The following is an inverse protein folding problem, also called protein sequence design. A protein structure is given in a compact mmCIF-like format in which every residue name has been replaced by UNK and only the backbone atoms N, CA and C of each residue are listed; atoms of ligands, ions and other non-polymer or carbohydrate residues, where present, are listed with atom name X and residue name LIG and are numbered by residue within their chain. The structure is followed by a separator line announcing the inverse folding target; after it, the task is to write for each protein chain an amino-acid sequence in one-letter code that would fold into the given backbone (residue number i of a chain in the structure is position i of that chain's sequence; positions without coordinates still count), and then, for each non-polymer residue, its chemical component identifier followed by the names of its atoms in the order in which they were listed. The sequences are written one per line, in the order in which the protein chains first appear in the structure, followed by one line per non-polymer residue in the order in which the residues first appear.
data_IF_529721651852
#
_entry.id   IF_529721651852
#
_cell.length_a   1.000
_cell.length_b   1.000
_cell.length_c   1.000
_cell.angle_alpha   90.00
_cell.angle_beta   90.00
_cell.angle_gamma   90.00
#
_symmetry.space_group_name_H-M   'P 1'
#
loop_
_entity.id
_entity.type
_entity.pdbx_description
1 polymer ?
#
# COMPACT_ATOMS: atom_id res chain seq x y z
N UNK A 1 35.37 8.63 29.58
CA UNK A 1 34.50 9.38 29.24
C UNK A 1 34.69 9.25 27.65
N UNK A 2 33.03 8.39 27.25
CA UNK A 2 33.36 7.91 26.13
C UNK A 2 32.64 9.31 25.06
N UNK A 3 33.58 9.41 24.13
CA UNK A 3 32.91 10.25 23.20
C UNK A 3 32.00 10.18 22.45
N UNK A 4 30.43 9.50 22.77
CA UNK A 4 29.40 9.15 21.87
C UNK A 4 28.83 10.65 21.34
N UNK A 5 28.64 10.70 19.97
CA UNK A 5 28.01 11.95 19.76
C UNK A 5 28.85 13.16 19.28
N UNK A 6 29.81 13.18 18.65
CA UNK A 6 30.37 14.04 18.31
C UNK A 6 29.54 14.43 16.80
N UNK A 7 28.58 14.94 17.12
CA UNK A 7 27.95 15.80 16.12
C UNK A 7 28.59 17.29 15.62
N UNK A 8 28.75 17.73 14.18
CA UNK A 8 28.76 18.68 13.64
C UNK A 8 28.33 19.86 14.78
N UNK A 9 28.94 20.66 15.13
CA UNK A 9 28.02 22.36 15.98
C UNK A 9 26.77 22.53 14.68
N UNK A 10 26.86 22.37 13.55
CA UNK A 10 25.59 22.96 12.74
C UNK A 10 24.84 22.13 12.60
N UNK A 11 24.37 20.84 13.01
CA UNK A 11 23.56 20.13 13.09
C UNK A 11 22.42 20.20 14.10
N UNK A 12 21.20 20.58 13.38
CA UNK A 12 20.44 21.27 14.63
C UNK A 12 19.31 19.97 14.93
N UNK A 13 19.31 18.94 13.89
CA UNK A 13 18.19 17.49 14.04
C UNK A 13 19.15 16.34 14.68
N UNK A 14 18.80 15.70 15.45
CA UNK A 14 19.60 15.02 16.20
C UNK A 14 18.90 13.64 16.29
N UNK A 15 17.38 14.07 16.44
CA UNK A 15 16.41 12.95 16.63
C UNK A 15 15.50 13.06 15.66
N UNK A 16 14.91 11.95 15.19
CA UNK A 16 13.64 11.68 14.71
C UNK A 16 12.42 11.14 15.33
N UNK A 17 11.52 11.68 15.66
CA UNK A 17 10.30 11.00 16.11
C UNK A 17 9.37 10.62 14.77
N UNK A 18 9.57 9.06 14.85
CA UNK A 18 8.86 8.34 13.99
C UNK A 18 6.90 7.80 14.27
N UNK A 19 6.07 8.23 13.83
CA UNK A 19 4.46 7.87 14.25
C UNK A 19 4.18 6.44 13.34
N UNK A 20 4.35 5.87 14.55
CA UNK A 20 4.39 3.75 14.16
C UNK A 20 5.65 3.35 14.30
N UNK A 21 5.23 2.12 14.89
CA UNK A 21 6.38 1.39 14.74
C UNK A 21 6.80 0.05 14.01
N UNK A 22 6.46 0.10 12.79
CA UNK A 22 5.85 -1.49 12.11
C UNK A 22 7.21 -1.03 11.16
N UNK A 23 6.98 -2.06 10.49
CA UNK A 23 8.73 -2.59 9.57
C UNK A 23 8.76 -1.15 8.39
N UNK A 24 7.81 -0.24 8.17
CA UNK A 24 7.96 0.71 7.68
C UNK A 24 9.32 1.58 8.12
N UNK A 25 8.82 2.03 9.68
CA UNK A 25 9.44 2.53 10.81
C UNK A 25 11.16 2.21 11.29
N UNK A 26 11.09 0.88 11.21
CA UNK A 26 12.21 0.24 10.86
C UNK A 26 13.62 0.35 9.88
N UNK A 27 12.64 0.24 8.49
CA UNK A 27 13.14 0.79 7.32
C UNK A 27 13.90 2.05 7.35
N UNK A 28 12.98 2.86 7.67
CA UNK A 28 13.27 4.50 7.99
C UNK A 28 14.39 4.68 8.77
N UNK A 29 14.54 4.24 10.39
CA UNK A 29 15.83 3.87 11.16
C UNK A 29 16.53 3.61 10.65
N UNK A 30 16.70 2.45 9.93
CA UNK A 30 17.77 1.52 9.48
C UNK A 30 18.67 2.54 8.17
N UNK A 31 18.24 3.39 7.45
CA UNK A 31 18.27 4.50 6.61
C UNK A 31 18.97 5.59 7.12
N UNK A 32 18.41 5.68 8.57
CA UNK A 32 18.57 7.07 9.00
C UNK A 32 20.07 6.77 10.11
N UNK A 33 20.47 5.83 11.19
CA UNK A 33 21.35 5.88 11.70
C UNK A 33 22.87 5.39 10.92
N UNK A 34 23.03 4.97 9.62
CA UNK A 34 24.04 5.85 8.56
C UNK A 34 24.49 7.08 8.33
N UNK A 35 23.58 8.02 8.62
CA UNK A 35 23.39 9.34 8.17
C UNK A 35 23.86 10.15 9.54
N UNK A 36 24.25 9.46 10.87
CA UNK A 36 23.89 9.99 11.48
C UNK A 36 22.69 10.50 12.47
N UNK A 37 21.92 9.92 12.75
CA UNK A 37 20.43 10.39 12.71
C UNK A 37 19.72 9.34 14.08
N UNK A 38 19.30 9.30 15.30
CA UNK A 38 18.70 8.82 16.46
C UNK A 38 17.49 8.55 16.11
N UNK A 39 16.84 7.41 16.16
CA UNK A 39 15.05 7.56 15.49
C UNK A 39 14.47 7.07 17.09
N UNK A 40 13.24 7.73 17.57
CA UNK A 40 12.05 7.00 18.41
C UNK A 40 10.77 7.52 17.69
N UNK A 41 10.44 6.44 18.59
CA UNK A 41 8.88 5.78 18.26
C UNK A 41 7.70 6.00 18.88
N UNK A 42 6.59 6.41 18.40
CA UNK A 42 5.16 6.59 19.09
C UNK A 42 4.30 5.35 18.17
N UNK A 43 4.22 4.06 19.57
CA UNK A 43 3.63 2.72 18.69
C UNK A 43 3.04 2.10 20.18
N UNK A 44 2.05 1.23 20.20
CA UNK A 44 1.56 1.09 21.53
C UNK A 44 1.52 -0.06 21.34
N UNK A 45 1.74 -1.27 20.58
CA UNK A 45 2.41 -2.55 20.44
C UNK A 45 4.00 -2.69 20.73
N UNK A 46 3.90 -3.11 21.80
CA UNK A 46 5.32 -3.34 22.94
C UNK A 46 6.16 -3.90 21.46
N UNK A 47 5.87 -5.27 20.89
CA UNK A 47 6.53 -6.02 20.28
C UNK A 47 6.54 -5.84 18.72
N UNK A 48 6.23 -4.16 18.72
CA UNK A 48 6.81 -3.78 17.06
C UNK A 48 8.35 -3.70 16.60
N UNK A 49 8.19 -4.13 15.33
CA UNK A 49 9.73 -4.35 14.58
C UNK A 49 10.93 -3.17 15.03
N UNK A 50 10.48 -1.52 14.74
CA UNK A 50 10.98 -0.64 15.09
C UNK A 50 11.82 -0.27 16.35
N UNK A 51 11.40 -1.50 17.83
CA UNK A 51 11.94 -1.39 18.75
C UNK A 51 13.57 -1.85 18.97
N UNK A 52 13.43 -2.71 17.95
CA UNK A 52 15.18 -2.89 17.75
C UNK A 52 16.26 -1.75 17.29
N UNK A 53 15.77 -0.48 17.31
CA UNK A 53 16.08 0.50 16.25
C UNK A 53 16.30 1.59 16.85
N UNK A 54 15.81 1.85 17.79
CA UNK A 54 15.51 3.00 18.70
C UNK A 54 14.20 3.04 20.33
N UNK A 55 14.36 3.92 20.84
CA UNK A 55 13.49 3.87 22.08
C UNK A 55 11.83 3.84 21.69
N UNK A 56 10.68 3.45 22.13
CA UNK A 56 9.66 2.89 21.80
C UNK A 56 8.97 3.98 22.86
N UNK A 57 7.90 4.75 22.48
CA UNK A 57 7.00 5.55 23.42
C UNK A 57 5.66 4.99 23.14
N UNK A 58 4.47 4.53 24.30
CA UNK A 58 3.27 4.30 23.63
C UNK A 58 2.36 5.99 23.86
N UNK A 59 1.27 5.92 23.48
CA UNK A 59 0.31 6.84 23.28
C UNK A 59 -0.02 8.17 24.54
N UNK A 60 0.39 6.96 25.75
CA UNK A 60 0.28 7.80 26.99
C UNK A 60 1.48 8.57 27.41
N UNK A 61 2.50 8.65 26.27
CA UNK A 61 3.54 9.06 26.53
C UNK A 61 4.03 10.55 25.69
N UNK A 62 3.10 10.56 24.85
CA UNK A 62 3.29 11.50 23.65
C UNK A 62 4.01 12.75 23.68
N UNK A 63 4.01 13.75 25.25
CA UNK A 63 4.65 14.18 25.34
C UNK A 63 6.10 14.18 25.80
N UNK A 64 6.34 12.76 26.34
CA UNK A 64 8.16 12.59 26.31
C UNK A 64 8.27 12.30 25.08
N UNK A 65 7.56 11.37 23.90
CA UNK A 65 8.07 11.43 22.54
C UNK A 65 8.15 12.73 22.12
N UNK A 66 7.68 13.49 22.09
CA UNK A 66 7.78 15.10 21.77
C UNK A 66 9.26 15.61 21.99
N UNK A 67 8.83 15.40 23.42
CA UNK A 67 10.41 15.78 23.95
C UNK A 67 11.74 15.31 23.37
N UNK A 68 11.43 13.85 23.55
CA UNK A 68 12.71 13.14 22.72
C UNK A 68 13.57 13.80 21.55
N UNK A 69 12.47 14.48 20.46
CA UNK A 69 12.67 14.30 19.25
C UNK A 69 12.37 15.88 18.70
N UNK A 70 13.23 15.96 17.52
CA UNK A 70 13.86 17.23 16.95
C UNK A 70 12.92 17.41 15.87
N UNK A 71 12.40 16.49 15.02
CA UNK A 71 11.54 16.83 13.80
C UNK A 71 10.27 15.04 13.92
N UNK A 72 9.45 15.21 13.14
CA UNK A 72 8.63 14.25 12.68
C UNK A 72 8.32 13.67 11.90
N UNK A 73 7.93 13.25 11.57
CA UNK A 73 7.46 11.74 10.22
C UNK A 73 6.67 10.54 11.07
N UNK A 74 6.25 10.23 9.36
CA UNK A 74 4.90 8.82 10.14
C UNK A 74 4.90 7.50 9.30
N UNK A 75 4.97 6.41 9.37
CA UNK A 75 5.33 5.11 8.64
C UNK A 75 3.81 4.75 8.17
N UNK A 76 2.63 5.33 8.86
CA UNK A 76 1.22 5.06 8.07
C UNK A 76 0.29 5.76 8.18
N UNK A 77 -0.63 6.22 6.76
CA UNK A 77 -1.40 6.63 6.34
C UNK A 77 -3.16 6.99 7.39
N UNK A 78 -2.78 6.03 8.67
CA UNK A 78 -3.94 6.04 9.18
C UNK A 78 -3.87 6.26 10.69
N UNK A 79 -2.48 7.26 10.82
CA UNK A 79 -2.41 7.70 12.28
C UNK A 79 -3.19 9.03 12.51
N UNK A 80 -3.51 9.33 13.89
CA UNK A 80 -4.13 10.17 14.18
C UNK A 80 -4.17 11.51 14.02
N UNK A 81 -5.01 12.05 12.98
CA UNK A 81 -5.18 13.40 12.44
C UNK A 81 -5.07 14.57 13.59
N UNK A 82 -4.86 14.25 14.82
CA UNK A 82 -5.46 14.96 16.17
C UNK A 82 -3.68 14.96 16.55
N UNK A 83 -3.12 14.18 16.49
CA UNK A 83 -1.46 13.68 16.71
C UNK A 83 -0.87 14.56 16.06
N UNK A 84 -0.86 14.18 14.91
CA UNK A 84 -0.29 15.11 13.46
C UNK A 84 -0.69 16.86 13.41
N UNK A 85 -1.61 16.99 13.84
CA UNK A 85 -1.91 18.73 14.17
C UNK A 85 -1.26 19.13 15.25
N UNK A 86 -1.68 18.49 16.48
CA UNK A 86 -0.82 18.86 17.27
C UNK A 86 1.18 19.32 17.11
N UNK A 87 1.61 18.21 16.50
CA UNK A 87 2.94 18.08 16.24
C UNK A 87 3.81 19.03 14.96
N UNK A 88 2.30 19.27 14.21
CA UNK A 88 2.17 20.64 13.18
C UNK A 88 2.24 22.17 13.98
N UNK A 89 1.94 22.41 14.86
CA UNK A 89 1.56 23.49 15.35
C UNK A 89 2.65 23.54 16.31
N UNK A 90 3.44 22.64 17.10
CA UNK A 90 4.52 22.59 17.51
C UNK A 90 5.58 23.87 16.95
N UNK A 91 5.60 22.89 15.25
CA UNK A 91 6.59 22.86 14.42
C UNK A 91 6.48 24.45 13.77
N UNK A 92 5.35 24.94 13.46
CA UNK A 92 4.77 26.47 13.33
C UNK A 92 5.01 27.17 14.73
N UNK A 93 5.12 26.88 15.70
CA UNK A 93 5.84 27.79 17.02
C UNK A 93 6.84 27.56 16.79
N UNK A 94 8.07 27.33 16.35
CA UNK A 94 9.22 26.95 15.99
C UNK A 94 9.60 26.19 17.51
N UNK A 95 9.34 25.26 17.96
CA UNK A 95 9.40 24.54 19.92
C UNK A 95 10.11 23.70 18.95
N UNK A 96 9.49 22.87 17.51
CA UNK A 96 10.26 21.59 16.38
C UNK A 96 10.71 22.20 15.14
N UNK A 97 11.17 21.09 14.30
CA UNK A 97 12.62 21.57 13.39
C UNK A 97 10.88 21.24 12.14
N UNK A 98 9.70 20.51 11.80
CA UNK A 98 8.89 19.83 11.61
C UNK A 98 8.14 18.84 12.19
N UNK A 99 6.90 18.89 11.24
CA UNK A 99 5.93 17.27 10.94
C UNK A 99 5.76 17.14 9.67
N UNK A 100 6.32 16.20 8.96
CA UNK A 100 6.25 15.65 7.57
C UNK A 100 5.71 14.19 7.29
N UNK A 101 4.92 14.12 6.37
CA UNK A 101 4.68 15.23 5.36
C UNK A 101 3.36 16.13 6.35
N UNK A 102 2.75 17.44 5.37
CA UNK A 102 1.52 17.99 5.86
C UNK A 102 0.77 17.54 6.34
N UNK A 103 -0.37 17.95 7.12
CA UNK A 103 -1.37 17.16 7.93
C UNK A 103 -2.66 17.02 6.33
N UNK A 104 -2.06 17.54 5.50
CA UNK A 104 -3.26 17.80 4.35
C UNK A 104 -3.02 16.73 3.76
N UNK A 105 -1.86 15.79 3.56
CA UNK A 105 -1.77 14.70 2.55
C UNK A 105 -2.10 13.65 3.37
N UNK A 106 -2.23 13.70 4.55
CA UNK A 106 -2.95 12.48 5.54
C UNK A 106 -4.24 12.80 5.46
N UNK A 107 -5.06 13.74 5.35
CA UNK A 107 -6.47 13.94 5.27
C UNK A 107 -7.08 13.23 3.89
N UNK A 108 -6.01 13.81 2.81
CA UNK A 108 -6.05 13.13 1.71
C UNK A 108 -6.31 11.90 1.28
N UNK A 109 -5.17 11.18 1.36
CA UNK A 109 -5.03 10.01 1.36
C UNK A 109 -5.78 8.91 2.33
N UNK A 110 -6.92 9.61 3.48
CA UNK A 110 -7.10 8.37 4.53
C UNK A 110 -8.56 8.74 3.41
N UNK A 111 -9.01 9.57 2.67
CA UNK A 111 -10.28 9.55 1.96
C UNK A 111 -9.88 9.16 0.60
N UNK A 112 -10.62 8.33 -0.17
CA UNK A 112 -10.73 7.98 -1.62
C UNK A 112 -11.65 8.88 -2.27
N UNK A 113 -12.72 9.46 -1.60
CA UNK A 113 -13.28 10.30 -2.39
C UNK A 113 -12.41 11.83 -2.11
N UNK A 114 -11.99 12.11 -1.50
CA UNK A 114 -11.04 13.39 -1.74
C UNK A 114 -9.86 13.36 -2.47
N UNK A 115 -9.04 12.18 -2.17
CA UNK A 115 -8.13 11.88 -3.46
C UNK A 115 -8.53 12.24 -4.59
N UNK A 116 -9.78 11.32 -5.10
CA UNK A 116 -10.09 11.30 -6.60
C UNK A 116 -10.16 13.02 -7.16
N UNK A 117 -11.37 13.66 -5.86
CA UNK A 117 -11.49 14.80 -6.08
C UNK A 117 -9.91 15.82 -6.64
N UNK A 118 -9.10 15.52 -5.33
CA UNK A 118 -7.64 16.20 -5.46
C UNK A 118 -7.00 15.67 -7.27
N UNK A 119 -7.42 14.38 -7.63
CA UNK A 119 -6.68 14.13 -9.06
C UNK A 119 -7.22 14.98 -10.31
N UNK A 120 -8.68 14.67 -10.16
CA UNK A 120 -9.49 15.55 -10.72
C UNK A 120 -9.55 17.20 -11.00
N UNK A 121 -9.09 17.72 -9.84
CA UNK A 121 -8.92 19.28 -9.69
C UNK A 121 -7.47 19.55 -10.53
N UNK A 122 -6.82 18.21 -10.40
CA UNK A 122 -5.21 18.49 -11.04
C UNK A 122 -5.01 17.98 -12.58
N UNK A 123 -6.06 17.55 -12.95
CA UNK A 123 -5.93 16.74 -14.32
C UNK A 123 -5.54 15.60 -14.54
N UNK A 124 -5.27 14.65 -13.49
CA UNK A 124 -5.23 13.47 -13.09
C UNK A 124 -5.89 12.66 -13.45
N UNK A 125 -5.86 11.81 -14.67
CA UNK A 125 -6.76 10.67 -15.06
C UNK A 125 -7.10 9.60 -13.78
N UNK A 126 -8.34 9.04 -13.54
CA UNK A 126 -8.47 8.12 -12.53
C UNK A 126 -9.45 7.45 -13.21
N UNK A 127 -9.78 6.26 -12.79
CA UNK A 127 -11.27 5.76 -13.48
C UNK A 127 -12.36 6.52 -12.29
N UNK A 128 -13.30 6.31 -13.65
CA UNK A 128 -14.70 7.19 -13.22
C UNK A 128 -15.16 6.75 -11.90
N UNK A 129 -15.55 7.68 -11.31
CA UNK A 129 -16.19 7.47 -9.44
C UNK A 129 -17.74 8.63 -9.35
N UNK A 130 -18.25 7.98 -8.42
CA UNK A 130 -19.52 8.77 -7.78
C UNK A 130 -19.33 8.60 -6.13
N UNK A 131 -19.76 9.64 -5.27
CA UNK A 131 -19.91 9.61 -4.09
C UNK A 131 -21.43 9.20 -4.06
N UNK A 132 -21.59 8.36 -2.82
CA UNK A 132 -22.98 6.96 -2.40
C UNK A 132 -23.19 7.41 -0.78
N UNK A 133 -24.60 8.22 -0.88
CA UNK A 133 -24.87 8.46 0.59
C UNK A 133 -26.10 7.32 0.99
N UNK A 134 -27.06 6.57 -0.28
CA UNK A 134 -28.11 5.98 -0.17
C UNK A 134 -28.30 4.91 -1.34
N UNK A 135 -28.84 4.18 -0.94
CA UNK A 135 -28.61 3.33 -1.73
C UNK A 135 -29.60 3.55 -3.14
N UNK A 136 -30.44 4.82 -3.41
CA UNK A 136 -31.01 5.02 -4.62
C UNK A 136 -29.53 5.94 -5.33
N UNK A 137 -28.90 6.73 -4.86
CA UNK A 137 -27.68 6.83 -5.44
C UNK A 137 -26.49 6.00 -5.55
N UNK A 138 -26.98 4.70 -5.23
CA UNK A 138 -25.53 3.63 -5.62
C UNK A 138 -26.30 2.95 -7.13
N UNK A 139 -27.78 3.00 -6.81
CA UNK A 139 -28.67 2.58 -8.64
C UNK A 139 -28.19 3.73 -9.28
N UNK A 140 -28.16 5.14 -9.38
CA UNK A 140 -27.90 6.00 -10.12
C UNK A 140 -26.10 6.23 -10.39
N UNK A 141 -25.58 5.70 -9.75
CA UNK A 141 -23.97 5.36 -10.01
C UNK A 141 -24.29 4.15 -10.65
N UNK A 142 -24.73 2.82 -10.89
CA UNK A 142 -24.42 1.53 -11.28
C UNK A 142 -25.20 2.58 -12.85
N UNK A 143 -26.20 2.69 -13.07
CA UNK A 143 -26.91 3.43 -14.23
C UNK A 143 -25.85 4.49 -14.88
N UNK A 144 -25.30 4.95 -14.51
CA UNK A 144 -24.28 6.21 -15.03
C UNK A 144 -22.79 5.71 -15.33
N UNK A 145 -22.18 4.65 -14.34
CA UNK A 145 -20.72 4.35 -14.84
C UNK A 145 -21.20 2.83 -15.27
N UNK A 146 -21.96 2.45 -15.40
CA UNK A 146 -22.16 1.09 -16.09
C UNK A 146 -21.29 -0.28 -15.05
N UNK A 147 -22.03 -1.59 -15.41
CA UNK A 147 -21.72 -2.47 -14.45
C UNK A 147 -20.64 -2.68 -15.61
N UNK A 148 -19.76 -3.50 -14.67
CA UNK A 148 -19.64 -3.62 -13.54
C UNK A 148 -19.14 -2.15 -12.37
N UNK A 149 -19.47 -2.35 -11.43
CA UNK A 149 -19.01 -1.15 -10.66
C UNK A 149 -18.10 -2.20 -9.17
N UNK A 150 -17.04 -1.43 -8.81
CA UNK A 150 -16.74 -1.50 -7.14
C UNK A 150 -17.15 -0.62 -6.54
N UNK A 151 -17.95 -0.82 -5.01
CA UNK A 151 -18.51 0.18 -4.22
C UNK A 151 -17.41 0.20 -2.92
N UNK A 152 -16.66 1.14 -1.99
CA UNK A 152 -15.93 0.94 -1.67
C UNK A 152 -16.53 1.95 -0.41
N UNK A 153 -16.17 1.98 1.14
CA UNK A 153 -15.97 3.02 1.78
C UNK A 153 -14.96 3.83 1.32
N UNK A 154 -15.21 4.75 1.96
CA UNK A 154 -14.47 6.02 1.06
C UNK A 154 -13.28 6.37 2.18
N UNK A 155 -13.18 5.89 3.78
CA UNK A 155 -12.48 5.87 4.47
C UNK A 155 -12.23 4.32 5.02
N UNK A 156 -11.05 4.46 5.76
CA UNK A 156 -10.96 2.89 6.63
C UNK A 156 -10.37 1.56 6.02
N UNK A 157 -10.39 1.69 4.72
CA UNK A 157 -10.66 0.49 3.83
C UNK A 157 -9.63 -0.05 3.66
N UNK A 158 -8.90 -1.09 3.95
CA UNK A 158 -7.23 -1.46 3.25
C UNK A 158 -7.52 -3.16 3.26
N UNK A 159 -6.55 -3.77 2.21
CA UNK A 159 -6.37 -4.70 1.93
C UNK A 159 -7.78 -5.65 1.33
N UNK A 160 -8.36 -5.03 0.33
CA UNK A 160 -9.55 -5.36 0.01
C UNK A 160 -10.91 -5.78 0.89
N UNK A 161 -10.53 -4.83 2.26
CA UNK A 161 -11.82 -4.73 2.90
C UNK A 161 -12.54 -3.76 3.05
N UNK A 162 -13.78 -3.58 3.29
CA UNK A 162 -15.02 -2.31 3.08
C UNK A 162 -15.01 -2.37 1.74
N UNK A 163 -14.88 -3.03 0.56
CA UNK A 163 -15.23 -2.54 -0.78
C UNK A 163 -16.43 -4.28 -1.55
N UNK A 164 -17.23 -4.02 -2.08
CA UNK A 164 -18.17 -5.06 -2.93
C UNK A 164 -17.99 -4.84 -3.97
N UNK A 165 -18.08 -5.99 -5.51
CA UNK A 165 -17.75 -5.94 -6.72
C UNK A 165 -19.91 -6.14 -6.52
N UNK A 166 -20.26 -4.74 -8.07
CA UNK A 166 -21.36 -4.89 -7.93
C UNK A 166 -21.28 -5.52 -9.76
N UNK A 167 -21.92 -6.89 -9.79
CA UNK A 167 -22.13 -7.12 -11.57
C UNK A 167 -23.24 -6.97 -11.98
N UNK A 168 -24.63 -7.16 -11.49
CA UNK A 168 -25.49 -7.28 -11.79
C UNK A 168 -26.43 -6.12 -11.26
N UNK A 169 -27.75 -5.79 -11.20
CA UNK A 169 -28.59 -4.85 -10.58
C UNK A 169 -29.01 -5.32 -9.63
N UNK A 170 -29.28 -7.07 -9.12
CA UNK A 170 -29.64 -7.61 -8.09
C UNK A 170 -28.98 -7.54 -7.23
N UNK A 171 -27.44 -7.26 -7.35
CA UNK A 171 -25.48 -7.08 -6.34
C UNK A 171 -26.27 -5.79 -5.75
N UNK A 172 -26.79 -4.85 -6.21
CA UNK A 172 -27.28 -3.62 -5.38
C UNK A 172 -27.32 -3.49 -4.23
N UNK A 173 -28.82 -4.44 -3.87
CA UNK A 173 -29.08 -4.56 -2.32
C UNK A 173 -28.18 -5.03 -1.21
N UNK A 174 -27.53 -6.00 -1.79
CA UNK A 174 -26.17 -6.54 -0.77
C UNK A 174 -25.35 -5.84 -0.62
N UNK A 175 -24.73 -4.94 -1.71
CA UNK A 175 -23.86 -4.41 -1.54
C UNK A 175 -23.92 -2.97 -0.78
N UNK A 176 -25.40 -2.51 -1.10
CA UNK A 176 -25.68 -1.89 -0.15
C UNK A 176 -25.71 -2.20 1.77
N UNK A 177 -26.16 -2.80 1.57
CA UNK A 177 -26.41 -3.48 2.92
C UNK A 177 -25.25 -3.65 3.68
N UNK A 178 -23.60 -4.18 2.91
CA UNK A 178 -22.69 -4.46 3.46
C UNK A 178 -21.98 -3.36 3.90
N UNK A 179 -22.03 -2.41 3.18
CA UNK A 179 -21.39 -1.26 3.19
C UNK A 179 -22.17 -0.13 4.00
N UNK A 180 -23.62 0.58 4.10
CA UNK A 180 -24.41 1.49 4.39
C UNK A 180 -23.58 1.81 5.87
N UNK A 181 -23.12 0.95 6.50
CA UNK A 181 -22.96 1.80 7.96
C UNK A 181 -21.91 2.50 8.03
N UNK A 182 -21.22 2.36 7.39
CA UNK A 182 -19.91 3.99 7.19
C UNK A 182 -20.43 5.04 6.75
N UNK A 183 -22.14 5.38 5.75
CA UNK A 183 -22.38 6.18 5.41
C UNK A 183 -22.87 7.01 7.17
N UNK A 184 -23.00 6.06 8.01
CA UNK A 184 -23.88 6.91 9.19
C UNK A 184 -22.25 6.82 10.46
N UNK A 185 -21.26 6.21 10.45
CA UNK A 185 -20.58 5.75 11.00
C UNK A 185 -20.89 5.21 11.95
N UNK A 186 -21.54 4.28 11.99
CA UNK A 186 -21.68 2.50 12.76
C UNK A 186 -20.90 1.99 12.45
N UNK A 187 -19.99 1.80 11.38
CA UNK A 187 -19.81 0.81 10.58
C UNK A 187 -18.12 0.13 11.67
N UNK A 188 -17.81 -1.33 11.27
CA UNK A 188 -16.25 -1.33 12.35
C UNK A 188 -15.16 -0.85 11.86
N UNK A 189 -15.31 -0.94 9.94
CA UNK A 189 -13.81 -0.07 9.04
C UNK A 189 -13.61 1.58 9.63
N UNK A 190 -14.88 2.45 9.69
CA UNK A 190 -15.56 3.64 9.80
C UNK A 190 -16.02 3.65 10.95
N UNK A 191 -15.20 4.32 11.66
CA UNK A 191 -15.95 4.98 13.09
C UNK A 191 -16.81 6.30 13.31
N UNK A 192 -16.65 7.23 12.11
CA UNK A 192 -16.81 8.08 11.44
C UNK A 192 -17.53 8.16 10.02
N UNK A 193 -19.12 9.05 10.74
CA UNK A 193 -19.73 9.05 9.09
C UNK A 193 -18.60 9.82 7.73
N UNK A 194 -18.95 8.55 6.82
CA UNK A 194 -18.29 9.40 5.64
C UNK A 194 -18.85 8.88 4.28
N UNK A 195 -19.16 9.07 2.73
CA UNK A 195 -19.92 8.18 1.90
C UNK A 195 -19.50 7.24 1.55
N UNK A 196 -19.93 6.36 0.78
CA UNK A 196 -19.56 5.58 -0.04
C UNK A 196 -19.39 5.70 -1.33
N UNK A 197 -17.90 5.49 -2.14
CA UNK A 197 -17.21 5.42 -3.54
C UNK A 197 -17.60 4.67 -4.23
N UNK A 198 -18.12 4.21 -5.51
CA UNK A 198 -18.49 3.81 -6.94
C UNK A 198 -17.88 4.25 -7.48
N UNK A 199 -16.79 3.13 -8.00
CA UNK A 199 -15.83 3.11 -8.72
C UNK A 199 -16.45 2.37 -10.24
N UNK A 200 -16.16 3.11 -11.46
CA UNK A 200 -16.54 2.31 -12.53
C UNK A 200 -14.73 1.18 -12.92
N UNK A 201 -15.63 -0.13 -13.10
CA UNK A 201 -14.99 -0.98 -13.67
C UNK A 201 -14.22 -0.75 -14.83
N UNK A 202 -12.71 -0.64 -14.83
CA UNK A 202 -11.86 -0.46 -16.05
C UNK A 202 -11.21 -1.87 -16.37
N UNK A 203 -10.75 -1.82 -17.29
CA UNK A 203 -10.18 -3.00 -17.86
C UNK A 203 -8.64 -2.24 -18.28
N UNK A 204 -7.60 -3.19 -17.35
CA UNK A 204 -6.17 -2.56 -17.41
C UNK A 204 -5.15 -3.59 -17.56
N UNK A 205 -3.87 -3.70 -18.32
CA UNK A 205 -2.88 -3.98 -18.63
C UNK A 205 -2.64 -4.91 -17.65
N UNK A 206 -2.02 -4.03 -17.11
CA UNK A 206 -0.54 -3.87 -15.79
C UNK A 206 -0.83 -3.22 -14.72
N UNK A 207 -0.40 -3.29 -13.74
CA UNK A 207 -0.57 -2.17 -12.08
C UNK A 207 1.08 -2.04 -12.16
N UNK A 208 1.10 -0.62 -12.18
CA UNK A 208 2.63 0.46 -12.02
C UNK A 208 2.52 1.16 -10.90
N UNK A 209 3.37 1.42 -10.58
CA UNK A 209 3.42 2.56 -9.57
C UNK A 209 5.10 3.12 -9.52
N UNK A 210 4.54 4.58 -9.77
CA UNK A 210 5.90 5.55 -8.93
C UNK A 210 6.68 5.85 -8.12
N UNK A 211 7.34 6.20 -7.67
CA UNK A 211 7.69 6.73 -6.10
C UNK A 211 8.70 8.17 -6.85
N UNK A 212 8.46 8.87 -5.69
CA UNK A 212 9.04 9.89 -5.81
C UNK A 212 9.48 10.54 -4.54
N UNK A 213 10.37 11.30 -4.06
CA UNK A 213 11.05 11.92 -3.06
C UNK A 213 11.20 13.37 -3.46
N UNK A 214 10.19 14.47 -2.39
CA UNK A 214 9.92 15.98 -2.44
C UNK A 214 11.43 16.55 -1.55
N UNK A 215 12.36 17.24 -1.66
CA UNK A 215 12.66 18.07 -0.10
C UNK A 215 12.15 19.22 0.26
N UNK A 216 12.41 19.59 1.19
CA UNK A 216 11.76 20.87 1.70
C UNK A 216 12.20 22.31 0.29
N UNK A 217 13.06 21.94 0.09
CA UNK A 217 13.32 23.07 -0.90
C UNK A 217 12.75 23.07 -2.38
N UNK A 218 11.70 22.32 -2.65
CA UNK A 218 10.65 21.84 -3.81
C UNK A 218 11.16 20.92 -4.73
N UNK A 219 12.40 20.62 -4.51
CA UNK A 219 13.23 19.27 -5.58
C UNK A 219 12.68 18.30 -5.24
N UNK A 220 12.09 17.29 -6.52
CA UNK A 220 11.79 15.46 -6.92
C UNK A 220 12.41 15.46 -7.19
N UNK A 221 12.44 14.24 -6.97
CA UNK A 221 13.42 13.04 -7.60
C UNK A 221 12.92 11.72 -7.67
N UNK A 222 12.31 11.56 -8.94
CA UNK A 222 11.50 10.07 -9.25
C UNK A 222 12.10 8.75 -9.53
N UNK A 223 11.74 8.11 -8.70
CA UNK A 223 12.25 6.51 -9.44
C UNK A 223 11.67 6.03 -10.74
N UNK A 224 12.60 4.65 -10.93
CA UNK A 224 11.61 4.42 -12.69
C UNK A 224 10.06 3.56 -12.34
N UNK A 225 9.42 3.74 -12.87
CA UNK A 225 8.49 2.98 -12.91
C UNK A 225 8.49 1.38 -12.54
N UNK A 226 7.72 0.92 -11.67
CA UNK A 226 7.96 -0.56 -11.11
C UNK A 226 6.62 -1.04 -11.61
N UNK A 227 6.67 -2.52 -12.21
CA UNK A 227 5.54 -3.00 -11.98
C UNK A 227 4.96 -4.26 -11.14
N UNK A 228 3.71 -4.27 -10.53
CA UNK A 228 3.30 -4.76 -9.30
C UNK A 228 2.19 -6.02 -9.82
N UNK A 229 2.46 -6.95 -8.99
CA UNK A 229 1.47 -7.91 -9.34
C UNK A 229 1.19 -8.30 -8.01
N UNK A 230 0.14 -8.08 -7.54
CA UNK A 230 -1.52 -8.79 -6.63
C UNK A 230 -1.43 -10.16 -6.39
N UNK A 231 -1.98 -10.72 -5.58
CA UNK A 231 -2.38 -11.98 -5.53
C UNK A 231 -3.86 -11.74 -4.16
N UNK A 232 -4.71 -12.03 -4.49
CA UNK A 232 -6.32 -11.67 -3.55
C UNK A 232 -5.92 -9.74 -3.13
N UNK A 233 -5.69 -9.17 -4.12
CA UNK A 233 -5.51 -7.61 -3.49
C UNK A 233 -4.30 -7.34 -2.33
N UNK A 234 -3.50 -8.09 -2.13
CA UNK A 234 -1.96 -8.23 -1.64
C UNK A 234 -1.06 -8.33 -2.45
N UNK A 235 0.14 -7.23 -2.11
CA UNK A 235 1.17 -7.32 -3.52
C UNK A 235 2.37 -8.03 -3.38
N UNK A 236 2.71 -9.26 -4.18
CA UNK A 236 3.25 -9.93 -4.18
C UNK A 236 4.73 -10.16 -4.88
N UNK A 237 4.62 -9.25 -5.67
CA UNK A 237 5.86 -9.29 -6.50
C UNK A 237 5.97 -7.63 -7.15
N UNK A 238 6.94 -6.66 -6.98
CA UNK A 238 7.06 -5.86 -7.44
C UNK A 238 8.51 -6.22 -8.41
N UNK A 239 8.53 -5.32 -9.70
CA UNK A 239 9.80 -5.40 -10.79
C UNK A 239 9.65 -3.96 -11.07
N UNK A 240 11.30 -3.68 -11.20
CA UNK A 240 11.81 -2.67 -10.72
C UNK A 240 13.11 -2.55 -12.12
N UNK A 241 13.15 -1.85 -13.27
CA UNK A 241 12.41 -1.34 -13.83
C UNK A 241 10.72 -1.63 -14.49
N UNK A 242 9.57 -1.76 -14.74
CA UNK A 242 8.55 -2.06 -15.22
C UNK A 242 8.91 -2.33 -16.90
N UNK A 243 9.39 -3.57 -17.30
CA UNK A 243 9.76 -3.60 -18.44
C UNK A 243 8.74 -3.10 -19.74
N UNK A 244 9.15 -1.96 -20.54
CA UNK A 244 8.06 -1.69 -21.39
C UNK A 244 7.51 -0.44 -21.74
N UNK A 245 7.67 0.03 -19.98
CA UNK A 245 6.71 1.15 -19.71
C UNK A 245 7.63 2.48 -19.45
N UNK A 246 8.75 2.81 -20.30
CA UNK A 246 9.26 3.84 -20.29
C UNK A 246 8.88 4.91 -21.55
N UNK A 247 8.06 4.79 -22.12
CA UNK A 247 7.66 6.05 -22.52
C UNK A 247 5.79 6.40 -21.53
N UNK A 248 6.05 5.89 -20.27
CA UNK A 248 4.53 5.80 -19.36
C UNK A 248 5.24 6.95 -18.45
N UNK A 249 6.99 7.29 -18.60
CA UNK A 249 7.49 7.46 -17.05
C UNK A 249 7.56 8.44 -17.15
N UNK A 250 7.29 9.50 -18.09
CA UNK A 250 6.90 11.14 -18.23
C UNK A 250 5.91 11.74 -17.46
N UNK A 251 4.22 10.46 -17.99
CA UNK A 251 3.16 10.82 -17.71
C UNK A 251 3.19 10.80 -16.06
N UNK A 252 3.62 9.48 -15.83
CA UNK A 252 3.52 9.31 -14.31
C UNK A 252 4.41 10.31 -13.05
N UNK A 253 5.61 10.59 -13.50
CA UNK A 253 6.67 11.37 -13.09
C UNK A 253 5.86 12.77 -13.10
N UNK A 254 5.47 13.68 -13.86
CA UNK A 254 4.74 14.65 -14.34
C UNK A 254 3.24 14.90 -12.81
N UNK A 255 2.45 13.55 -12.73
CA UNK A 255 1.45 13.03 -11.90
C UNK A 255 1.70 13.29 -10.91
N UNK A 256 2.94 12.36 -10.53
CA UNK A 256 3.42 12.69 -8.98
C UNK A 256 3.56 14.09 -8.48
N UNK A 257 4.70 14.55 -9.78
CA UNK A 257 5.03 16.01 -8.82
C UNK A 257 4.29 16.83 -8.73
N UNK A 258 3.37 16.80 -10.10
CA UNK A 258 1.89 17.56 -9.60
C UNK A 258 0.90 17.70 -8.40
N UNK A 259 0.70 16.73 -7.67
CA UNK A 259 0.47 16.09 -6.92
C UNK A 259 1.53 16.53 -5.46
N UNK A 260 2.64 16.24 -5.60
CA UNK A 260 3.64 16.45 -4.66
C UNK A 260 3.62 18.11 -4.34
N UNK A 261 3.62 18.62 -5.40
CA UNK A 261 3.90 20.07 -5.53
C UNK A 261 2.69 20.70 -4.87
N UNK A 262 1.45 20.48 -5.29
CA UNK A 262 0.12 21.00 -4.74
C UNK A 262 -0.36 20.37 -3.14
N UNK A 263 0.17 19.63 -2.61
CA UNK A 263 0.29 19.29 -1.42
C UNK A 263 0.96 19.85 -0.35
N UNK A 264 2.70 21.18 -1.22
CA UNK A 264 3.74 21.34 -0.75
C UNK A 264 4.18 20.56 0.32
N UNK A 265 4.61 18.99 -0.48
CA UNK A 265 5.17 17.72 0.39
C UNK A 265 6.56 17.39 0.61
N UNK A 266 6.44 16.91 1.58
CA UNK A 266 8.19 16.76 2.35
C UNK A 266 8.23 14.80 2.33
N UNK A 267 8.97 14.37 1.86
CA UNK A 267 9.50 13.01 1.97
C UNK A 267 9.18 12.32 1.13
N UNK A 268 8.81 10.90 1.11
CA UNK A 268 8.71 9.94 -0.27
C UNK A 268 7.01 9.83 -0.38
N UNK A 269 6.65 9.59 -2.00
CA UNK A 269 4.82 9.14 -1.77
C UNK A 269 4.97 8.31 -2.91
N UNK A 270 4.60 7.22 -2.95
CA UNK A 270 4.11 6.37 -4.10
C UNK A 270 2.68 6.63 -4.71
N UNK A 271 2.34 6.93 -6.02
CA UNK A 271 1.24 6.55 -6.64
C UNK A 271 1.32 5.42 -7.54
N UNK A 272 0.30 4.81 -7.21
CA UNK A 272 -0.11 3.66 -8.02
C UNK A 272 -0.72 4.02 -9.27
N UNK A 273 -0.77 3.16 -10.22
CA UNK A 273 -0.96 3.52 -11.15
C UNK A 273 -1.70 2.38 -12.37
N UNK A 274 -2.81 2.56 -13.06
CA UNK A 274 -3.15 1.11 -13.80
C UNK A 274 -3.08 1.77 -15.31
N UNK A 275 -2.27 1.04 -15.84
CA UNK A 275 -1.88 0.94 -17.39
C UNK A 275 -2.64 0.59 -18.30
N UNK A 276 -3.44 1.42 -18.97
CA UNK A 276 -4.79 0.71 -19.82
C UNK A 276 -4.77 1.63 -21.51
N UNK A 277 -5.72 1.02 -21.96
CA UNK A 277 -5.61 2.15 -23.80
C UNK A 277 -6.48 2.91 -23.61
N UNK A 278 -5.62 4.12 -23.99
CA UNK A 278 -6.42 5.38 -24.72
C UNK A 278 -7.56 5.09 -26.01
N UNK A 279 -8.33 6.12 -26.10
CA UNK A 279 -9.13 5.42 -27.22
C UNK A 279 -8.56 5.42 -28.73
N UNK A 280 -7.25 5.55 -28.77
CA UNK A 280 -6.35 5.26 -30.29
C UNK A 280 -5.93 3.97 -29.94
N UNK A 281 -5.84 3.50 -29.26
CA UNK A 281 -5.21 1.77 -28.63
C UNK A 281 -3.68 1.94 -27.76
N UNK A 282 -3.17 3.17 -27.55
CA UNK A 282 -1.68 3.41 -26.88
C UNK A 282 -1.89 3.36 -25.77
N UNK A 283 -1.18 2.99 -24.75
CA UNK A 283 -0.98 2.91 -23.27
C UNK A 283 -1.00 4.22 -22.91
N UNK A 284 -2.03 4.55 -21.95
CA UNK A 284 -1.17 5.69 -20.81
C UNK A 284 -1.45 4.96 -19.47
N UNK A 285 -1.44 5.86 -17.93
CA UNK A 285 -1.61 5.50 -17.30
C UNK A 285 -3.15 6.31 -16.43
N UNK A 286 -3.66 5.58 -15.58
CA UNK A 286 -4.99 6.26 -14.39
C UNK A 286 -4.74 6.25 -13.16
N UNK A 287 -4.07 7.05 -12.76
CA UNK A 287 -4.28 6.88 -11.26
C UNK A 287 -4.99 6.02 -10.38
N UNK A 288 -4.65 5.12 -9.37
CA UNK A 288 -5.18 4.22 -8.54
C UNK A 288 -5.83 4.59 -7.00
N UNK A 289 -4.43 5.11 -6.64
CA UNK A 289 -4.58 6.34 -5.33
C UNK A 289 -2.61 6.54 -4.94
N UNK A 290 -2.69 7.48 -3.89
CA UNK A 290 -1.59 7.37 -3.28
C UNK A 290 -1.18 7.00 -1.87
N UNK A 291 0.25 6.73 -1.42
CA UNK A 291 0.10 6.29 -0.41
C UNK A 291 1.78 7.88 0.34
N UNK A 292 1.31 8.45 1.37
CA UNK A 292 2.21 9.82 1.88
C UNK A 292 2.72 9.07 2.44
N UNK A 293 3.95 8.20 2.18
CA UNK A 293 4.66 7.76 2.79
C UNK A 293 5.61 6.71 2.06
N UNK A 294 6.71 6.18 2.46
CA UNK A 294 7.32 5.10 2.04
C UNK A 294 6.70 3.85 2.16
N UNK A 295 6.80 3.10 0.65
CA UNK A 295 5.49 2.06 0.25
C UNK A 295 6.21 0.72 -0.70
N UNK A 296 5.35 0.02 -0.26
CA UNK A 296 6.32 -1.61 -0.31
C UNK A 296 6.46 -1.81 -1.65
N UNK A 297 5.78 -1.45 -2.67
CA UNK A 297 6.39 -1.16 -3.97
C UNK A 297 7.87 -0.49 -4.34
N UNK A 298 8.34 0.15 -3.46
CA UNK A 298 9.67 0.71 -3.29
C UNK A 298 11.02 0.30 -2.86
N UNK A 299 10.36 -0.89 -2.19
CA UNK A 299 11.51 -1.72 -1.08
C UNK A 299 12.45 -2.48 -2.03
N UNK A 300 12.56 -2.65 -3.35
CA UNK A 300 13.23 -3.40 -4.34
C UNK A 300 14.76 -2.12 -4.03
N UNK A 301 14.19 -0.40 -4.41
CA UNK A 301 15.41 0.36 -4.01
C UNK A 301 16.31 0.18 -3.19
N UNK A 302 15.86 -0.51 -1.90
CA UNK A 302 16.98 -0.58 -0.84
C UNK A 302 18.51 -1.25 -1.61
N UNK A 303 18.08 -2.47 -2.72
CA UNK A 303 19.29 -2.66 -3.14
C UNK A 303 19.91 -2.19 -4.84
N UNK A 304 18.28 -1.82 -5.12
CA UNK A 304 18.42 -1.83 -6.98
C UNK A 304 18.87 -0.12 -7.10
N UNK A 305 18.58 0.91 -6.16
CA UNK A 305 18.71 2.15 -6.49
C UNK A 305 19.81 2.84 -6.15
N UNK A 306 20.55 3.58 -6.89
CA UNK A 306 21.39 4.73 -5.59
C UNK A 306 21.02 4.97 -3.99
N UNK A 307 20.43 5.58 -4.30
CA UNK A 307 19.83 5.76 -3.28
C UNK A 307 18.27 5.23 -2.83
N UNK A 308 18.14 4.89 -1.22
CA UNK A 308 16.56 3.86 -1.27
C UNK A 308 15.75 5.06 -0.75
N UNK A 309 14.40 4.32 -1.01
CA UNK A 309 12.90 5.45 -0.67
C UNK A 309 13.09 5.96 0.79
N UNK A 310 14.23 5.27 1.52
CA UNK A 310 13.84 5.40 2.83
C UNK A 310 15.03 6.28 2.89
N UNK A 311 16.02 6.78 2.53
CA UNK A 311 17.21 7.24 2.88
C UNK A 311 16.63 8.60 2.22
N UNK A 312 16.25 8.42 1.13
CA UNK A 312 15.52 9.65 0.70
C UNK A 312 14.62 10.15 1.11
N UNK A 313 13.59 9.56 1.95
CA UNK A 313 12.48 10.07 2.80
C UNK A 313 13.40 11.00 4.24
N UNK A 314 14.52 10.44 4.66
CA UNK A 314 14.96 10.72 5.89
C UNK A 314 15.50 11.94 5.39
N UNK A 315 16.29 12.19 4.61
CA UNK A 315 17.08 13.38 3.72
C UNK A 315 16.13 13.97 3.40
N UNK A 316 15.00 14.15 2.78
CA UNK A 316 13.86 14.72 3.10
C UNK A 316 13.20 15.36 4.18
N UNK A 317 13.36 14.73 5.10
CA UNK A 317 12.55 15.48 6.51
C UNK A 317 13.54 16.17 7.22
N UNK A 318 15.16 15.35 7.04
CA UNK A 318 15.89 16.21 7.50
C UNK A 318 16.45 17.16 6.82
N UNK A 319 16.20 17.77 6.03
CA UNK A 319 16.84 18.74 5.05
C UNK A 319 18.19 18.71 4.34
N UNK A 320 18.39 17.64 4.36
CA UNK A 320 19.64 17.16 3.24
C UNK A 320 19.19 17.41 2.09
N UNK A 321 20.15 17.41 0.88
CA UNK A 321 19.84 17.03 -0.51
C UNK A 321 19.86 15.76 -0.79
N UNK A 322 18.63 15.86 -1.68
CA UNK A 322 17.91 14.07 -2.19
C UNK A 322 19.17 13.62 -2.90
N UNK A 323 19.14 12.37 -2.54
CA UNK A 323 19.97 11.40 -3.22
C UNK A 323 19.25 11.00 -4.31
N UNK A 324 20.54 10.35 -5.48
CA UNK A 324 20.24 9.93 -6.76
C UNK A 324 19.37 9.18 -6.62
N UNK A 325 18.17 8.85 -7.69
CA UNK A 325 17.33 7.74 -7.68
C UNK A 325 17.53 6.59 -8.49
N UNK A 326 18.50 6.85 -9.43
CA UNK A 326 19.02 6.25 -10.93
C UNK A 326 18.32 4.68 -10.42
N UNK A 327 18.32 3.93 -11.17
CA UNK A 327 18.14 2.56 -10.76
C UNK A 327 19.95 1.79 -11.83
N UNK A 328 20.53 1.31 -10.33
CA UNK A 328 21.86 0.72 -10.88
C UNK A 328 21.72 -1.01 -11.50
N UNK A 329 20.75 -1.44 -10.61
CA UNK A 329 20.64 -2.76 -11.32
C UNK A 329 18.69 -3.34 -11.42
N UNK A 330 18.76 -4.09 -12.69
CA UNK A 330 17.37 -4.48 -12.74
C UNK A 330 16.75 -5.41 -11.07
N UNK A 331 15.96 -4.96 -10.38
CA UNK A 331 15.38 -5.92 -9.31
C UNK A 331 14.08 -6.18 -9.48
N UNK A 332 13.83 -7.49 -8.37
CA UNK A 332 12.60 -7.80 -8.26
C UNK A 332 12.52 -8.19 -6.76
N UNK A 333 11.65 -7.42 -6.26
CA UNK A 333 11.25 -7.42 -4.79
C UNK A 333 9.63 -8.57 -4.76
N UNK A 334 9.78 -9.71 -3.75
CA UNK A 334 8.92 -9.99 -3.01
C UNK A 334 9.02 -10.21 -2.00
N UNK A 335 7.42 -10.28 -1.75
CA UNK A 335 6.61 -10.55 0.08
C UNK A 335 7.13 -11.73 0.23
N UNK A 336 6.91 -11.65 1.85
CA UNK A 336 7.51 -13.26 2.52
C UNK A 336 5.65 -12.93 3.50
N UNK A 337 4.68 -13.76 2.93
CA UNK A 337 3.60 -13.88 4.07
C UNK A 337 3.09 -15.01 4.75
N UNK A 338 2.81 -14.94 5.98
CA UNK A 338 2.19 -15.77 6.70
C UNK A 338 3.53 -16.67 7.34
N UNK A 339 4.63 -17.45 7.11
CA UNK A 339 5.62 -18.03 7.60
C UNK A 339 7.01 -17.92 6.50
N UNK A 340 7.74 -17.94 7.41
CA UNK A 340 9.51 -18.10 7.17
C UNK A 340 9.96 -18.86 5.94
N UNK A 341 10.50 -18.63 5.59
CA UNK A 341 11.24 -19.64 4.50
C UNK A 341 12.65 -20.10 5.12
N UNK A 342 12.73 -21.22 4.60
CA UNK A 342 14.80 -21.56 4.93
C UNK A 342 15.25 -20.43 4.68
N UNK A 343 15.99 -19.76 5.38
CA UNK A 343 16.65 -18.49 5.22
C UNK A 343 18.13 -19.02 3.74
N UNK A 344 18.57 -20.21 5.01
CA UNK A 344 19.64 -20.67 4.42
C UNK A 344 19.53 -21.12 2.78
N UNK A 345 18.38 -21.16 2.13
CA UNK A 345 18.24 -21.66 1.17
C UNK A 345 18.11 -20.19 0.33
N UNK A 346 17.00 -19.54 1.25
CA UNK A 346 17.14 -18.28 0.06
C UNK A 346 18.29 -17.44 -0.01
N UNK A 347 19.41 -17.25 0.65
CA UNK A 347 20.40 -16.73 0.62
C UNK A 347 22.10 -17.51 -0.28
N UNK A 348 21.19 -18.72 -0.15
CA UNK A 348 22.45 -19.51 -1.34
C UNK A 348 22.16 -19.13 -3.08
N UNK A 349 20.71 -18.36 -3.09
CA UNK A 349 20.51 -18.17 -4.52
C UNK A 349 21.38 -16.63 -4.94
N UNK A 350 22.18 -16.91 -6.02
CA UNK A 350 23.10 -15.57 -5.72
C UNK A 350 22.21 -14.58 -6.55
N UNK A 351 22.68 -13.18 -5.65
CA UNK A 351 21.64 -11.84 -5.99
C UNK A 351 20.46 -11.58 -4.63
N UNK A 352 20.09 -12.50 -3.86
CA UNK A 352 19.10 -12.79 -3.07
C UNK A 352 19.58 -12.23 -1.77
N UNK A 353 18.60 -10.89 -1.51
CA UNK A 353 18.79 -10.10 -0.34
C UNK A 353 17.66 -10.16 0.50
N UNK A 354 17.66 -10.89 1.67
CA UNK A 354 16.38 -11.23 2.37
C UNK A 354 16.08 -10.02 4.06
N UNK A 355 15.02 -9.75 3.74
CA UNK A 355 14.89 -8.59 4.93
C UNK A 355 13.71 -9.15 5.90
N UNK A 356 13.98 -9.26 7.02
CA UNK A 356 13.05 -9.70 8.54
C UNK A 356 12.77 -8.61 8.86
N UNK A 357 11.11 -8.35 8.58
CA UNK A 357 10.45 -7.55 9.86
C UNK A 357 10.24 -7.81 11.31
N UNK A 358 11.09 -9.15 11.53
CA UNK A 358 10.96 -9.53 12.97
C UNK A 358 9.48 -9.80 13.91
N UNK A 359 8.68 -10.38 13.18
CA UNK A 359 7.49 -10.44 13.54
C UNK A 359 7.02 -11.81 13.31
N UNK A 360 6.21 -11.71 14.30
CA UNK A 360 5.88 -13.42 14.40
C UNK A 360 4.47 -13.68 13.05
N UNK A 361 5.05 -15.31 12.86
CA UNK A 361 4.29 -15.84 11.90
C UNK A 361 2.80 -15.77 11.80
N UNK A 362 2.07 -15.31 11.06
CA UNK A 362 0.08 -15.26 11.47
C UNK A 362 -0.07 -15.07 9.73
N UNK A 363 -1.08 -16.48 9.17
CA UNK A 363 -1.99 -16.13 8.29
C UNK A 363 -1.68 -14.42 7.48
N UNK A 364 -1.63 -14.27 6.11
CA UNK A 364 -1.79 -13.24 5.60
C UNK A 364 -0.39 -11.88 5.99
N UNK A 365 0.48 -12.14 6.92
CA UNK A 365 0.99 -10.94 7.73
C UNK A 365 2.00 -11.17 6.98
N UNK A 366 2.55 -9.76 6.42
CA UNK A 366 3.84 -9.35 5.61
C UNK A 366 5.27 -9.28 6.58
N UNK A 367 5.42 -10.49 6.97
CA UNK A 367 6.49 -10.60 8.11
C UNK A 367 7.98 -10.36 7.45
N UNK A 368 8.58 -10.54 5.84
CA UNK A 368 9.64 -10.67 5.53
C UNK A 368 9.30 -10.02 3.65
N UNK A 369 10.62 -9.36 3.35
CA UNK A 369 10.47 -9.09 1.91
C UNK A 369 11.78 -9.67 1.15
N UNK A 370 11.96 -10.31 -0.31
CA UNK A 370 13.24 -10.82 -0.84
C UNK A 370 13.70 -9.89 -1.96
N UNK A 371 14.64 -9.12 -2.00
CA UNK A 371 15.26 -8.50 -3.33
C UNK A 371 15.80 -9.96 -3.94
N UNK A 372 15.93 -10.11 -5.30
CA UNK A 372 16.37 -10.44 -6.40
C UNK A 372 17.15 -9.72 -7.30
N UNK A 373 18.18 -9.20 -7.07
CA UNK A 373 19.35 -8.39 -7.57
C UNK A 373 20.36 -9.06 -8.31
N UNK A 374 20.67 -10.13 -9.46
CA UNK A 374 21.86 -10.50 -9.49
C UNK A 374 22.69 -9.77 -10.44
N UNK A 375 23.55 -10.04 -10.53
CA UNK A 375 25.09 -9.36 -10.72
C UNK A 375 24.58 -9.03 -12.84
N UNK A 376 24.17 -10.24 -13.16
CA UNK A 376 23.64 -10.68 -14.49
C UNK A 376 21.95 -10.74 -14.67
N UNK A 377 21.94 -10.23 -15.51
CA UNK A 377 20.00 -9.57 -15.59
C UNK A 377 19.68 -10.73 -16.21
N UNK A 378 20.14 -11.61 -16.83
CA UNK A 378 19.96 -13.05 -17.34
C UNK A 378 19.55 -14.05 -16.63
N UNK A 379 19.78 -13.94 -14.90
CA UNK A 379 19.96 -14.20 -14.11
C UNK A 379 18.31 -14.43 -13.84
N UNK A 380 17.75 -12.94 -13.59
CA UNK A 380 17.12 -12.62 -12.51
C UNK A 380 15.83 -13.90 -13.05
N UNK A 381 15.27 -14.12 -13.89
CA UNK A 381 14.23 -15.47 -13.99
C UNK A 381 14.31 -16.58 -13.51
N UNK A 382 15.43 -17.15 -13.66
CA UNK A 382 15.76 -18.35 -13.31
C UNK A 382 16.26 -17.98 -11.18
N UNK A 383 16.55 -16.88 -11.33
CA UNK A 383 16.90 -16.67 -9.65
C UNK A 383 15.13 -16.51 -9.43
N UNK A 384 14.78 -15.81 -10.18
CA UNK A 384 12.72 -15.95 -9.29
C UNK A 384 12.12 -17.37 -9.28
N UNK A 385 12.44 -18.17 -10.03
CA UNK A 385 11.86 -19.98 -10.60
C UNK A 385 12.65 -20.39 -8.63
N UNK A 386 14.03 -20.08 -8.99
CA UNK A 386 14.66 -20.92 -7.90
C UNK A 386 13.53 -20.45 -6.26
N UNK A 387 13.18 -19.26 -6.08
CA UNK A 387 13.26 -18.72 -4.76
C UNK A 387 11.39 -18.73 -4.46
N UNK A 388 10.49 -18.78 -5.61
CA UNK A 388 9.98 -18.97 -5.76
C UNK A 388 9.08 -20.90 -5.39
N UNK A 389 10.36 -21.14 -5.63
CA UNK A 389 10.15 -22.79 -5.31
C UNK A 389 10.36 -23.01 -4.00
N UNK A 390 11.28 -21.86 -3.26
CA UNK A 390 11.59 -22.37 -1.21
C UNK A 390 10.62 -21.89 -0.67
N UNK A 391 9.68 -20.47 -1.46
CA UNK A 391 8.62 -19.49 -0.51
C UNK A 391 7.84 -21.14 0.20
N UNK A 392 7.42 -20.69 1.43
CA UNK A 392 6.60 -21.64 1.79
C UNK A 392 4.68 -21.05 1.25
N UNK A 393 4.84 -19.51 1.27
CA UNK A 393 3.40 -19.56 0.71
C UNK A 393 4.22 -18.41 -0.67
N UNK A 394 3.76 -19.38 -1.83
CA UNK A 394 4.13 -18.27 -2.94
C UNK A 394 3.39 -17.64 -3.33
N UNK A 395 2.56 -16.79 -2.87
CA UNK A 395 1.50 -15.84 -3.05
C UNK A 395 0.96 -15.42 -4.56
N UNK A 396 0.63 -16.78 -5.31
CA UNK A 396 -0.07 -17.00 -6.24
C UNK A 396 1.15 -17.08 -7.62
N UNK A 397 2.33 -16.66 -7.38
CA UNK A 397 3.57 -16.75 -8.18
C UNK A 397 4.04 -17.68 -8.94
N UNK A 398 3.53 -19.18 -8.36
CA UNK A 398 3.24 -20.75 -9.26
C UNK A 398 2.37 -21.01 -9.73
N UNK A 399 1.17 -19.96 -10.12
CA UNK A 399 0.70 -19.82 -11.10
C UNK A 399 1.39 -19.58 -12.34
N UNK A 400 1.42 -20.19 -13.13
CA UNK A 400 1.68 -18.71 -15.24
C UNK A 400 0.99 -17.92 -14.95
N UNK A 401 1.67 -16.54 -15.22
CA UNK A 401 0.95 -15.87 -15.05
C UNK A 401 0.15 -16.07 -16.44
N UNK A 402 -0.96 -15.94 -16.19
CA UNK A 402 -2.61 -15.92 -17.31
C UNK A 402 -2.38 -14.42 -17.53
N UNK A 403 -2.37 -14.71 -18.93
CA UNK A 403 -2.79 -13.05 -19.90
C UNK A 403 -4.00 -12.72 -19.23
N UNK A 404 -4.31 -11.55 -19.18
CA UNK A 404 -5.42 -10.58 -19.05
C UNK A 404 -6.98 -11.01 -19.64
N UNK A 405 -6.61 -11.96 -20.72
CA UNK A 405 -7.87 -12.55 -21.46
C UNK A 405 -8.50 -13.73 -20.78
N UNK A 406 -7.69 -14.09 -19.78
CA UNK A 406 -8.48 -15.82 -19.13
C UNK A 406 -9.40 -15.14 -17.58
N UNK A 407 -9.16 -13.94 -17.45
CA UNK A 407 -10.31 -13.56 -15.92
C UNK A 407 -11.41 -13.69 -16.24
N UNK A 408 -11.74 -13.58 -17.75
CA UNK A 408 -13.46 -14.00 -17.82
C UNK A 408 -13.47 -15.38 -17.31
N UNK A 409 -12.83 -16.25 -17.60
CA UNK A 409 -12.67 -17.73 -17.63
C UNK A 409 -12.17 -18.12 -15.92
N UNK A 410 -11.54 -17.76 -15.19
CA UNK A 410 -11.43 -18.15 -13.31
C UNK A 410 -12.66 -17.12 -13.06
N UNK A 411 -13.70 -16.64 -13.73
CA UNK A 411 -14.87 -16.19 -13.18
C UNK A 411 -15.53 -17.56 -13.48
N UNK A 412 -15.82 -17.71 -14.60
CA UNK A 412 -16.31 -19.10 -14.84
C UNK A 412 -16.10 -20.50 -14.02
N UNK A 413 -14.88 -20.96 -13.72
CA UNK A 413 -13.83 -22.04 -13.25
C UNK A 413 -14.70 -22.07 -11.60
N UNK A 414 -14.83 -20.88 -10.71
CA UNK A 414 -14.93 -20.93 -9.21
C UNK A 414 -16.96 -21.03 -9.40
N UNK A 415 -17.55 -21.14 -10.73
CA UNK A 415 -19.30 -21.07 -10.28
C UNK A 415 -19.46 -22.95 -10.84
N UNK A 416 -18.46 -23.31 -11.27
CA UNK A 416 -18.53 -24.48 -11.41
C UNK A 416 -18.36 -25.74 -10.31
N UNK A 417 -17.39 -25.13 -9.29
CA UNK A 417 -16.88 -26.03 -8.13
C UNK A 417 -18.16 -25.36 -7.11
N UNK A 418 -18.98 -24.82 -6.82
CA UNK A 418 -19.63 -24.23 -5.93
C UNK A 418 -20.82 -25.07 -6.51
N UNK A 419 -21.31 -25.44 -7.58
CA UNK A 419 -22.52 -26.22 -7.86
C UNK A 419 -22.44 -27.73 -7.97
N UNK A 420 -21.95 -28.19 -7.97
CA UNK A 420 -21.38 -29.64 -7.74
C UNK A 420 -21.37 -30.17 -6.58
N UNK A 421 -21.69 -29.32 -5.01
CA UNK A 421 -21.77 -29.60 -3.58
C UNK A 421 -22.86 -29.95 -3.32
N UNK A 422 -24.16 -29.30 -4.12
CA UNK A 422 -24.97 -28.82 -3.41
C UNK A 422 -26.94 -29.46 -4.24
N UNK A 423 -26.09 -30.60 -5.00
CA UNK A 423 -27.02 -31.06 -6.13
C UNK A 423 -27.93 -32.79 -5.10
N UNK A 424 -26.90 -33.16 -4.01
CA UNK A 424 -26.91 -34.64 -3.69
C UNK A 424 -27.85 -35.16 -2.07
N UNK A 425 -28.56 -33.94 -1.62
CA UNK A 425 -28.73 -33.95 -0.64
C UNK A 425 -30.47 -33.46 -0.47
N UNK A 426 -31.17 -33.26 -1.78
CA UNK A 426 -32.91 -32.55 -1.16
C UNK A 426 -33.38 -33.80 -2.53
N UNK A 427 -33.73 -35.12 -1.93
CA UNK A 427 -34.82 -36.44 -2.74
C UNK A 427 -34.83 -36.98 -1.81
N UNK A 428 -35.21 -37.39 -0.71
CA UNK A 428 -36.08 -38.51 -0.10
C UNK A 428 -36.99 -37.94 0.86
N UNK A 429 -38.24 -37.47 1.75
CA UNK A 429 -39.10 -37.72 2.22
C UNK A 429 -40.62 -37.08 2.27
N UNK A 430 -41.43 -37.52 1.39
CA UNK A 430 -42.31 -36.78 1.82
C UNK A 430 -43.29 -37.75 0.88
N UNK A 431 -44.35 -38.61 1.84
CA UNK A 431 -45.50 -39.14 1.01
C UNK A 431 -45.40 -41.22 1.69
N UNK A 432 -45.63 -41.59 2.58
CA UNK A 432 -46.98 -42.69 2.64
C UNK A 432 -47.05 -42.90 3.29
N UNK A 433 -48.22 -43.11 4.18
CA UNK A 433 -49.18 -44.19 5.18
C UNK A 433 -50.53 -42.91 5.68
N UNK A 434 -51.20 -43.52 5.32
CA UNK A 434 -52.54 -44.06 6.02
C UNK A 434 -53.18 -45.29 5.75
N UNK A 435 -53.13 -45.89 6.61
CA UNK A 435 -54.35 -46.86 7.24
C UNK A 435 -53.93 -48.22 7.55
N UNK A 436 -54.76 -47.83 8.50
CA UNK A 436 -55.50 -49.43 10.05
C UNK A 436 -54.59 -50.83 10.31
N UNK A 437 -54.49 -50.36 11.38
CA UNK A 437 -55.03 -52.06 12.52
C UNK A 437 -54.27 -52.02 13.43
N UNK A 438 -55.47 -51.70 14.59
CA UNK A 438 -55.24 -52.69 15.52
C UNK A 438 -55.11 -53.55 16.44
N UNK A 439 -54.54 -53.77 17.78
CA UNK A 439 -54.78 -54.18 19.02
C UNK A 439 -54.03 -54.11 20.21
N UNK A 440 -55.07 -53.91 21.14
CA UNK A 440 -54.24 -54.33 22.81
C UNK A 440 -53.87 -53.08 23.35
#
# INVERSE_FOLDING_TARGET
MTTANAYPTTQTIRTIGILGGGQLGMMLAEAAIPLGYQCVFLEDNADCPASLYGRVFHSEQLDAFIEAADVFTLEFENTPTSTVEHLTNLSTAGSKQGMFPPLIALDIAQDRLKEKQMFQKLDIATVPFMAVNSEAELQQACQTLGLPIVLKTSRGGYDGKGQFVIKEDSDIKAAWQDLKDAVSGKGALTPTPAPLIAEGFINFSREVSIIAARGQNGQVRGYDLVENHHHQGILAKTQAPAVGTSHLLKQATDAITTVMNHLDYVGVMALELFVVKDARGNDTVLANEIAPRVHNSGHWSIEGAITSQFENHIRAVVNLPLGDTDNVHPAIMLNVLGQYPDISAVLKIDGAHYHSYHKAERDDRKIAHITLMPNDVANLEPALAQLVAILPNKVGLDKKIVAVDDQTKMAEDLTVAESDDTLDKINTQSEDSQLDEVQK
#
